data_IF_365243428322
#
_entry.id   IF_365243428322
#
_cell.length_a   1.000
_cell.length_b   1.000
_cell.length_c   1.000
_cell.angle_alpha   90.00
_cell.angle_beta   90.00
_cell.angle_gamma   90.00
#
_symmetry.space_group_name_H-M   'P 1'
#
loop_
_entity.id
_entity.type
_entity.pdbx_description
1 polymer ?
#
# COMPACT_ATOMS: atom_id res chain seq x y z
N UNK A 1 -10.65 -17.75 -4.00
CA UNK A 1 -11.13 -17.99 -4.86
C UNK A 1 -11.78 -17.08 -6.11
N UNK A 2 -11.85 -17.61 -7.28
CA UNK A 2 -12.62 -17.01 -8.47
C UNK A 2 -14.38 -17.58 -8.27
N UNK A 3 -14.80 -16.11 -8.26
CA UNK A 3 -16.40 -16.30 -8.40
C UNK A 3 -16.90 -15.83 -9.94
N UNK A 4 -17.38 -16.35 -10.94
CA UNK A 4 -17.94 -15.63 -12.32
C UNK A 4 -19.47 -15.40 -12.18
N UNK A 5 -19.73 -14.37 -12.35
CA UNK A 5 -20.53 -13.76 -12.73
C UNK A 5 -21.82 -14.56 -14.03
N UNK A 6 -23.28 -14.81 -13.59
CA UNK A 6 -24.15 -14.66 -14.29
C UNK A 6 -23.65 -15.46 -15.90
N UNK A 7 -23.97 -13.54 -16.54
CA UNK A 7 -23.15 -13.79 -17.71
C UNK A 7 -22.27 -14.46 -18.29
N UNK A 8 -21.30 -15.12 -17.57
CA UNK A 8 -19.75 -15.77 -18.00
C UNK A 8 -20.61 -17.40 -17.83
N UNK A 9 -21.15 -17.55 -17.01
CA UNK A 9 -21.86 -18.78 -16.28
C UNK A 9 -22.50 -19.46 -17.94
N UNK A 10 -23.48 -18.27 -18.18
CA UNK A 10 -24.13 -18.99 -19.23
C UNK A 10 -23.80 -19.04 -20.48
N UNK A 11 -22.59 -19.01 -20.96
CA UNK A 11 -21.53 -18.99 -21.85
C UNK A 11 -20.99 -20.96 -21.75
N UNK A 12 -20.89 -21.09 -20.90
CA UNK A 12 -20.85 -22.78 -20.28
C UNK A 12 -22.09 -23.61 -20.12
N UNK A 13 -23.12 -22.90 -19.84
CA UNK A 13 -24.42 -23.75 -19.61
C UNK A 13 -25.02 -23.73 -21.11
N UNK A 14 -25.17 -22.67 -21.91
CA UNK A 14 -25.40 -23.15 -23.09
C UNK A 14 -24.18 -22.96 -24.47
N UNK A 15 -22.98 -23.96 -24.33
CA UNK A 15 -22.35 -24.27 -25.08
C UNK A 15 -21.75 -25.48 -24.49
N UNK A 16 -22.03 -26.79 -25.04
CA UNK A 16 -20.99 -27.62 -24.62
C UNK A 16 -19.91 -27.88 -25.04
N UNK A 17 -19.41 -27.42 -25.72
CA UNK A 17 -17.59 -27.28 -26.20
C UNK A 17 -16.96 -26.17 -25.33
N UNK A 18 -17.45 -24.89 -24.74
CA UNK A 18 -17.10 -24.16 -24.34
C UNK A 18 -16.36 -24.49 -22.73
N UNK A 19 -14.71 -24.37 -22.72
CA UNK A 19 -13.69 -24.59 -21.91
C UNK A 19 -12.75 -23.59 -21.33
N UNK A 20 -12.80 -23.81 -20.32
CA UNK A 20 -11.54 -23.06 -18.87
C UNK A 20 -10.43 -23.53 -19.24
N UNK A 21 -9.71 -22.92 -20.13
CA UNK A 21 -8.14 -23.34 -20.74
C UNK A 21 -7.24 -23.43 -19.86
N UNK A 22 -7.42 -22.63 -18.54
CA UNK A 22 -6.58 -22.26 -17.25
C UNK A 22 -6.80 -22.93 -16.18
N UNK A 23 -5.76 -23.25 -15.22
CA UNK A 23 -5.59 -23.58 -14.25
C UNK A 23 -4.19 -23.39 -13.54
N UNK A 24 -4.19 -23.40 -12.19
CA UNK A 24 -3.13 -23.32 -11.42
C UNK A 24 -2.47 -24.74 -11.13
N UNK A 25 -1.33 -24.92 -10.55
CA UNK A 25 -1.03 -26.55 -10.39
C UNK A 25 -1.69 -26.63 -8.69
N UNK A 26 -1.85 -25.49 -8.05
CA UNK A 26 -2.23 -25.35 -6.07
C UNK A 26 -3.56 -25.29 -6.41
N UNK A 27 -4.72 -25.01 -7.46
CA UNK A 27 -6.37 -25.11 -7.53
C UNK A 27 -6.52 -26.21 -6.83
N UNK A 28 -7.65 -25.59 -5.73
CA UNK A 28 -8.11 -26.35 -4.89
C UNK A 28 -7.10 -27.06 -3.88
N UNK A 29 -6.20 -26.73 -3.80
CA UNK A 29 -4.92 -27.18 -2.17
C UNK A 29 -5.62 -26.98 -0.86
N UNK A 30 -5.98 -28.22 -0.34
CA UNK A 30 -7.17 -28.14 0.76
C UNK A 30 -6.12 -27.33 2.01
N UNK A 31 -4.80 -27.12 2.07
CA UNK A 31 -4.37 -26.58 2.89
C UNK A 31 -4.40 -24.79 2.90
N UNK A 32 -4.17 -24.70 1.53
CA UNK A 32 -4.41 -23.59 1.00
C UNK A 32 -5.99 -22.47 1.30
N UNK A 33 -6.40 -23.69 0.74
CA UNK A 33 -8.21 -23.15 0.65
C UNK A 33 -8.46 -22.83 2.61
N UNK A 34 -8.38 -23.64 3.56
CA UNK A 34 -8.04 -23.56 4.93
C UNK A 34 -7.24 -22.01 5.38
N UNK A 35 -6.20 -21.76 4.73
CA UNK A 35 -5.42 -20.42 5.21
C UNK A 35 -6.46 -19.52 5.25
N UNK A 36 -6.91 -19.53 3.54
CA UNK A 36 -7.66 -18.59 2.75
C UNK A 36 -8.78 -18.11 3.74
N UNK A 37 -9.53 -19.47 4.19
CA UNK A 37 -10.54 -19.09 5.41
C UNK A 37 -10.82 -18.94 6.78
N UNK A 38 -9.39 -19.03 7.39
CA UNK A 38 -9.21 -18.33 8.20
C UNK A 38 -8.34 -17.00 8.01
N UNK A 39 -8.14 -16.69 6.88
CA UNK A 39 -7.87 -15.13 7.11
C UNK A 39 -8.91 -14.36 6.77
N UNK A 40 -9.73 -15.05 5.96
CA UNK A 40 -10.73 -14.23 6.04
C UNK A 40 -12.10 -14.08 7.25
N UNK A 41 -11.70 -15.24 8.28
CA UNK A 41 -12.55 -15.14 9.37
C UNK A 41 -11.64 -14.02 10.27
N UNK A 42 -10.48 -14.00 10.25
CA UNK A 42 -9.59 -12.87 11.19
C UNK A 42 -9.47 -11.73 10.28
N UNK A 43 -9.44 -11.33 9.47
CA UNK A 43 -10.08 -10.09 9.09
C UNK A 43 -11.40 -9.37 9.13
N UNK A 44 -12.31 -10.30 9.28
CA UNK A 44 -13.98 -9.93 9.97
C UNK A 44 -13.53 -9.93 11.48
N UNK A 45 -12.85 -11.17 12.10
CA UNK A 45 -13.02 -10.52 13.56
C UNK A 45 -12.38 -9.22 14.26
N UNK A 46 -10.75 -8.81 13.31
CA UNK A 46 -10.26 -7.92 13.57
C UNK A 46 -10.30 -6.57 12.97
N UNK A 47 -11.68 -6.54 12.37
CA UNK A 47 -12.00 -5.14 11.93
C UNK A 47 -11.42 -4.87 10.89
N UNK A 48 -9.93 -5.43 10.01
CA UNK A 48 -9.16 -4.20 9.41
C UNK A 48 -9.54 -3.93 8.38
N UNK A 49 -10.24 -3.88 7.83
CA UNK A 49 -10.99 -3.00 6.43
C UNK A 49 -11.68 -1.47 6.89
N UNK A 50 -12.19 -1.38 8.30
CA UNK A 50 -12.32 0.06 8.57
C UNK A 50 -11.38 0.20 9.62
N UNK A 51 -10.27 -0.44 9.89
CA UNK A 51 -9.14 0.20 10.54
C UNK A 51 -8.05 0.73 9.20
N UNK A 52 -8.11 -0.20 8.45
CA UNK A 52 -6.91 0.04 7.33
C UNK A 52 -7.91 1.35 6.56
N UNK A 53 -9.10 1.49 6.35
CA UNK A 53 -10.03 3.05 6.39
C UNK A 53 -9.77 4.16 6.89
N UNK A 54 -9.43 4.41 8.00
CA UNK A 54 -9.12 4.92 9.46
C UNK A 54 -7.72 5.32 9.56
N UNK A 55 -7.10 4.77 9.31
CA UNK A 55 -5.29 4.70 9.35
C UNK A 55 -5.31 5.01 8.09
N UNK A 56 -5.43 4.88 7.14
CA UNK A 56 -5.44 5.14 5.57
C UNK A 56 -5.62 6.76 5.60
N UNK A 57 -6.59 7.02 6.07
CA UNK A 57 -7.07 8.71 6.07
C UNK A 57 -6.02 9.65 6.83
N UNK A 58 -5.62 9.09 8.20
CA UNK A 58 -4.53 9.61 8.43
C UNK A 58 -3.10 9.73 8.23
N UNK A 59 -2.47 8.60 7.55
CA UNK A 59 -1.68 8.34 6.48
C UNK A 59 -1.54 9.45 5.79
N UNK A 60 -2.52 9.33 5.02
CA UNK A 60 -2.77 10.12 4.01
C UNK A 60 -2.53 11.86 4.21
N UNK A 61 -3.64 12.13 4.73
CA UNK A 61 -3.67 14.06 5.73
C UNK A 61 -2.10 14.00 6.32
N UNK A 62 -1.15 13.42 7.11
CA UNK A 62 -0.03 13.57 7.30
C UNK A 62 0.94 13.46 6.28
N UNK A 63 1.19 12.97 5.30
CA UNK A 63 1.96 12.99 3.76
C UNK A 63 1.37 14.26 3.53
N UNK A 64 0.39 14.95 3.55
CA UNK A 64 -0.52 16.09 2.59
C UNK A 64 0.54 17.00 3.48
N UNK A 65 0.38 16.74 4.73
CA UNK A 65 0.74 17.64 5.29
C UNK A 65 2.76 18.30 5.39
N UNK A 66 2.70 17.12 5.37
CA UNK A 66 4.86 16.95 5.05
C UNK A 66 4.80 17.57 3.27
N UNK A 67 4.05 17.29 2.66
CA UNK A 67 4.14 18.08 1.41
C UNK A 67 3.99 19.48 1.56
N UNK A 68 3.11 20.00 2.32
CA UNK A 68 3.46 21.67 2.48
C UNK A 68 4.66 22.21 3.59
N UNK A 69 4.95 21.67 4.40
CA UNK A 69 6.63 21.72 4.87
C UNK A 69 7.29 21.38 3.71
N UNK A 70 7.54 20.16 3.15
CA UNK A 70 8.99 20.35 2.50
C UNK A 70 8.81 20.31 0.98
N UNK A 71 9.86 21.14 0.14
CA UNK A 71 9.68 21.21 -1.19
C UNK A 71 9.83 19.88 -1.45
N UNK A 72 10.58 19.18 -1.36
CA UNK A 72 11.38 17.59 -2.08
C UNK A 72 10.09 16.93 -2.69
N UNK A 73 8.71 17.17 -1.56
CA UNK A 73 7.89 16.10 -2.22
C UNK A 73 6.99 16.62 -3.15
N UNK A 74 7.23 16.34 -4.32
CA UNK A 74 6.61 16.68 -5.52
C UNK A 74 4.57 16.46 -5.37
N UNK A 75 4.35 15.34 -5.01
CA UNK A 75 3.10 14.37 -4.65
C UNK A 75 2.70 13.82 -4.17
N UNK A 76 1.66 13.67 -3.20
CA UNK A 76 1.31 12.72 -2.77
C UNK A 76 -0.11 11.92 -2.89
N UNK A 77 0.04 10.78 -3.15
CA UNK A 77 -0.83 9.31 -3.58
C UNK A 77 -1.42 8.48 -2.26
N UNK A 78 -2.87 8.10 -2.75
CA UNK A 78 -3.08 7.37 -1.81
C UNK A 78 -4.58 7.91 -1.57
N UNK A 79 -4.64 7.91 -0.23
CA UNK A 79 -6.41 7.66 0.92
C UNK A 79 -7.27 7.15 -0.02
N UNK A 80 -7.12 5.60 -0.02
CA UNK A 80 -7.87 4.56 -0.32
C UNK A 80 -7.12 3.74 0.30
N UNK A 81 -7.18 3.41 1.66
CA UNK A 81 -6.51 2.33 2.55
C UNK A 81 -5.14 3.08 2.80
N UNK A 82 -4.49 1.69 3.00
CA UNK A 82 -2.91 2.14 3.88
C UNK A 82 -2.00 2.54 2.81
N UNK A 83 -2.22 2.06 1.15
CA UNK A 83 -1.06 1.97 0.38
C UNK A 83 -0.82 3.63 0.43
N UNK A 84 -0.13 4.61 0.58
CA UNK A 84 0.71 5.80 0.04
C UNK A 84 1.82 5.50 -0.47
N UNK A 85 2.00 6.68 -1.68
CA UNK A 85 2.94 6.76 -2.12
C UNK A 85 3.36 8.20 -1.79
N UNK A 86 4.75 8.84 -1.63
CA UNK A 86 4.76 10.54 -1.45
C UNK A 86 6.20 10.33 -2.99
N UNK A 87 6.10 11.05 -3.82
CA UNK A 87 7.24 11.08 -4.73
C UNK A 87 8.14 12.33 -4.40
N UNK A 88 9.23 12.41 -4.77
CA UNK A 88 10.00 12.88 -4.48
C UNK A 88 10.83 14.08 -5.55
N UNK A 89 10.79 14.90 -5.26
CA UNK A 89 11.39 15.92 -7.00
C UNK A 89 12.59 16.84 -6.19
N UNK A 90 13.13 17.06 -7.26
CA UNK A 90 14.29 18.42 -6.63
C UNK A 90 13.94 19.56 -7.33
N UNK A 91 12.50 19.68 -8.59
CA UNK A 91 12.24 20.94 -8.86
C UNK A 91 10.54 20.61 -8.70
N UNK A 92 9.77 21.29 -7.99
CA UNK A 92 8.13 20.71 -8.14
C UNK A 92 7.59 21.66 -9.60
N UNK A 93 8.39 22.40 -10.23
CA UNK A 93 7.76 23.34 -10.87
C UNK A 93 7.98 22.20 -12.23
N UNK A 94 9.17 21.86 -12.84
CA UNK A 94 9.56 20.85 -13.55
C UNK A 94 8.96 19.18 -13.70
N UNK A 95 8.48 19.42 -12.53
CA UNK A 95 8.69 17.51 -11.72
C UNK A 95 9.88 16.76 -11.73
N UNK A 96 11.06 17.50 -12.10
CA UNK A 96 12.46 16.75 -11.86
C UNK A 96 12.07 15.56 -11.20
N UNK A 97 12.78 14.52 -11.32
CA UNK A 97 13.22 13.52 -10.27
C UNK A 97 13.98 14.38 -9.04
N UNK A 98 14.13 13.18 -7.89
CA UNK A 98 14.65 13.48 -7.10
C UNK A 98 16.06 12.46 -7.41
N UNK A 99 17.40 12.77 -6.88
CA UNK A 99 18.16 12.04 -7.24
C UNK A 99 18.63 10.58 -6.24
N UNK A 100 18.72 9.56 -6.95
CA UNK A 100 18.85 8.35 -6.24
C UNK A 100 19.90 8.31 -4.40
N UNK A 101 20.64 9.09 -3.89
CA UNK A 101 21.27 9.02 -3.07
C UNK A 101 20.24 10.29 -1.66
N UNK A 102 20.05 11.01 -2.17
CA UNK A 102 18.28 11.68 -1.59
C UNK A 102 17.48 10.91 -0.84
N UNK A 103 16.91 10.09 -1.95
CA UNK A 103 15.84 9.34 -1.86
C UNK A 103 15.97 8.08 -1.04
N UNK A 104 17.23 7.42 -0.79
CA UNK A 104 18.46 6.77 0.08
C UNK A 104 18.42 7.48 1.47
N UNK A 105 18.81 8.61 1.56
CA UNK A 105 19.17 8.92 3.00
C UNK A 105 17.62 9.45 4.07
N UNK A 106 16.85 9.99 3.14
CA UNK A 106 15.29 10.24 3.71
C UNK A 106 14.90 8.53 4.16
N UNK A 107 15.18 7.16 3.25
CA UNK A 107 14.67 6.02 3.80
C UNK A 107 15.55 5.43 5.22
N UNK A 108 16.67 5.93 5.18
CA UNK A 108 17.76 5.28 5.99
C UNK A 108 17.65 6.54 7.65
N UNK A 109 17.37 7.68 7.32
CA UNK A 109 17.15 8.57 8.97
C UNK A 109 15.90 7.92 9.06
N UNK A 110 14.70 7.68 8.36
CA UNK A 110 13.52 6.98 8.68
C UNK A 110 13.41 5.80 9.19
N UNK A 111 14.12 4.73 8.77
CA UNK A 111 14.89 3.71 9.42
C UNK A 111 15.32 3.79 10.91
N UNK A 112 16.44 5.48 10.94
CA UNK A 112 17.52 5.07 12.40
C UNK A 112 15.75 5.77 13.18
N UNK A 113 14.84 6.17 12.77
CA UNK A 113 13.92 6.66 13.48
C UNK A 113 12.75 5.59 13.74
N UNK A 114 12.73 4.44 13.59
CA UNK A 114 11.73 3.19 13.79
C UNK A 114 10.91 3.41 12.78
N UNK A 115 11.39 3.42 11.59
CA UNK A 115 9.98 3.13 10.52
C UNK A 115 10.62 2.79 9.34
N UNK A 116 10.48 1.23 8.87
CA UNK A 116 11.20 0.70 7.61
C UNK A 116 9.86 1.40 6.66
N UNK A 117 10.92 1.66 5.49
CA UNK A 117 9.71 2.35 4.35
C UNK A 117 10.42 1.70 3.76
N UNK A 118 9.90 1.65 1.83
CA UNK A 118 10.86 1.54 0.47
C UNK A 118 10.57 2.66 0.01
N UNK A 119 11.63 2.76 -0.69
CA UNK A 119 12.52 3.88 -1.73
C UNK A 119 11.97 2.75 -3.28
N UNK A 120 11.26 3.30 -4.45
CA UNK A 120 11.01 2.92 -5.92
C UNK A 120 11.18 3.70 -6.58
N UNK A 121 12.59 4.32 -6.95
CA UNK A 121 12.51 5.22 -7.56
C UNK A 121 12.73 6.49 -6.90
N UNK A 122 12.10 7.58 -7.47
CA UNK A 122 11.72 9.35 -6.93
C UNK A 122 10.41 9.32 -5.81
N UNK A 123 10.23 7.61 -5.14
CA UNK A 123 8.67 7.25 -4.62
C UNK A 123 9.30 6.74 -3.35
N UNK A 124 8.77 7.28 -2.17
CA UNK A 124 8.68 6.94 -1.35
C UNK A 124 7.34 6.14 -0.82
N UNK A 125 7.23 4.41 -0.13
CA UNK A 125 5.91 3.35 -0.42
C UNK A 125 6.07 3.55 0.71
N UNK A 126 4.70 3.90 1.62
CA UNK A 126 4.64 3.35 2.41
C UNK A 126 3.24 2.48 2.28
N UNK A 127 3.28 0.92 3.09
CA UNK A 127 2.42 -0.38 3.27
C UNK A 127 2.42 -1.05 4.50
N UNK A 128 2.04 -0.38 5.47
CA UNK A 128 1.94 -0.78 6.79
C UNK A 128 0.73 -1.59 7.16
N UNK A 129 0.70 -2.69 7.81
CA UNK A 129 0.33 -3.75 8.02
C UNK A 129 -0.96 -3.42 8.31
N UNK A 130 -2.15 -4.12 7.85
CA UNK A 130 -3.57 -3.57 8.31
C UNK A 130 -4.23 -3.51 9.35
N UNK A 131 -3.49 -3.95 10.54
CA UNK A 131 -3.53 -4.03 12.46
C UNK A 131 -2.89 -2.58 12.86
N UNK A 132 -2.06 -1.97 11.80
CA UNK A 132 -1.21 -0.49 12.18
C UNK A 132 -2.27 0.12 12.98
N UNK A 133 -2.09 0.51 14.11
CA UNK A 133 -2.56 1.54 15.43
C UNK A 133 -2.44 2.69 14.53
N UNK A 134 -2.95 3.88 15.38
CA UNK A 134 -3.18 5.26 15.46
C UNK A 134 -1.52 5.89 15.79
N UNK A 135 -1.31 5.48 17.10
CA UNK A 135 0.46 5.36 17.95
C UNK A 135 0.81 5.05 16.44
N UNK A 136 1.12 3.89 15.53
CA UNK A 136 2.09 3.34 15.24
C UNK A 136 2.63 4.47 13.77
N UNK A 137 0.98 5.07 13.26
CA UNK A 137 1.06 5.59 12.26
C UNK A 137 1.34 7.47 12.84
N UNK A 138 1.45 7.50 14.25
CA UNK A 138 1.88 8.63 13.72
C UNK A 138 3.39 8.40 13.96
N UNK A 139 4.25 7.36 14.95
CA UNK A 139 5.46 6.79 14.76
C UNK A 139 6.14 6.81 13.58
N UNK A 140 5.16 6.25 12.58
CA UNK A 140 5.80 6.37 11.09
C UNK A 140 5.78 7.87 10.46
N UNK A 141 4.91 8.76 10.40
CA UNK A 141 4.77 9.88 10.49
C UNK A 141 5.84 10.38 10.57
N UNK A 142 6.16 10.82 12.13
CA UNK A 142 7.39 11.47 12.87
C UNK A 142 8.52 11.06 12.02
N UNK A 143 8.81 9.36 11.76
CA UNK A 143 9.75 9.17 11.22
C UNK A 143 10.38 9.04 9.48
N UNK A 144 9.05 9.50 9.28
CA UNK A 144 9.22 10.24 7.34
C UNK A 144 9.56 11.66 7.39
N UNK A 145 9.21 12.85 8.70
CA UNK A 145 9.07 14.44 8.54
C UNK A 145 10.51 13.46 9.17
N UNK A 146 11.17 13.28 10.22
CA UNK A 146 12.82 13.16 10.38
C UNK A 146 13.89 12.58 9.15
N UNK A 147 13.52 12.13 8.13
CA UNK A 147 13.79 11.74 6.89
C UNK A 147 13.97 12.42 5.69
N UNK A 148 12.83 13.61 5.78
CA UNK A 148 12.52 14.87 5.01
C UNK A 148 13.54 15.82 5.38
N UNK A 149 13.45 15.64 7.03
CA UNK A 149 14.22 17.08 7.30
C UNK A 149 15.73 16.88 7.08
N UNK A 150 16.42 15.66 6.87
CA UNK A 150 17.99 15.37 6.65
C UNK A 150 18.32 15.82 5.52
N UNK A 151 17.42 16.31 4.69
CA UNK A 151 17.79 16.40 2.97
C UNK A 151 17.07 18.21 2.32
#
# INVERSE_FOLDING_TARGET
ALMLGHRMVEVFENNPNAKIGHGYTYSGHPVGAAAALACLVETKRLNVIENAAARGDQLFAGCQALMEKYDIIGDVRGGHGLMTAIEMVSDRATKKPIDAATATTVQEVAYQNGAMVRVSGPNLILSPPLVVTENDCNILLSAIDAGFAAT
#
